data_IF_765454202771
#
_entry.id   IF_765454202771
#
_cell.length_a   1.000
_cell.length_b   1.000
_cell.length_c   1.000
_cell.angle_alpha   90.00
_cell.angle_beta   90.00
_cell.angle_gamma   90.00
#
_symmetry.space_group_name_H-M   'P 1'
#
loop_
_entity.id
_entity.type
_entity.pdbx_description
1 polymer ?
#
# COMPACT_ATOMS: atom_id res chain seq x y z
N UNK A 1 -9.32 -13.70 -15.96
CA UNK A 1 -9.31 -14.01 -14.43
C UNK A 1 -10.81 -13.34 -13.91
N UNK A 2 -11.38 -14.09 -12.86
CA UNK A 2 -12.33 -13.73 -12.13
C UNK A 2 -11.85 -13.00 -10.79
N UNK A 3 -13.22 -12.28 -10.26
CA UNK A 3 -13.43 -11.50 -8.90
C UNK A 3 -12.15 -11.80 -8.10
N UNK A 4 -12.23 -13.20 -7.65
CA UNK A 4 -11.54 -13.93 -6.72
C UNK A 4 -10.01 -14.05 -6.76
N UNK A 5 -9.95 -14.13 -8.29
CA UNK A 5 -8.75 -14.22 -8.57
C UNK A 5 -7.95 -12.75 -8.31
N UNK A 6 -8.44 -12.17 -9.20
CA UNK A 6 -8.21 -10.29 -9.10
C UNK A 6 -8.06 -10.02 -7.19
N UNK A 7 -8.80 -10.57 -6.25
CA UNK A 7 -8.69 -9.95 -5.00
C UNK A 7 -7.55 -11.04 -4.58
N UNK A 8 -7.15 -12.19 -4.66
CA UNK A 8 -5.58 -12.90 -4.48
C UNK A 8 -5.23 -11.82 -4.85
N UNK A 9 -4.94 -11.56 -6.14
CA UNK A 9 -3.65 -10.80 -6.98
C UNK A 9 -3.57 -9.59 -5.74
N UNK A 10 -4.56 -8.93 -5.69
CA UNK A 10 -3.76 -7.82 -4.72
C UNK A 10 -4.09 -8.16 -3.36
N UNK A 11 -4.12 -9.22 -2.78
CA UNK A 11 -3.51 -9.38 -1.12
C UNK A 11 -2.39 -9.85 -1.58
N UNK A 12 -1.68 -10.66 -2.58
CA UNK A 12 -0.03 -10.84 -2.98
C UNK A 12 0.39 -9.40 -2.80
N UNK A 13 0.36 -8.99 -3.60
CA UNK A 13 0.90 -7.42 -3.58
C UNK A 13 1.19 -6.36 -2.57
N UNK A 14 -0.24 -6.43 -1.88
CA UNK A 14 0.04 -5.86 -0.62
C UNK A 14 0.88 -6.56 0.56
N UNK A 15 0.93 -7.91 0.56
CA UNK A 15 1.97 -8.73 1.34
C UNK A 15 3.28 -8.22 0.79
N UNK A 16 3.60 -8.11 -0.70
CA UNK A 16 4.36 -7.91 -1.05
C UNK A 16 5.27 -6.47 -0.47
N UNK A 17 4.12 -5.38 -0.83
CA UNK A 17 4.43 -3.88 -0.66
C UNK A 17 4.78 -3.86 1.32
N UNK A 18 4.26 -4.36 2.05
CA UNK A 18 4.72 -4.75 3.34
C UNK A 18 6.10 -5.37 3.36
N UNK A 19 6.41 -6.21 2.57
CA UNK A 19 7.51 -6.77 2.65
C UNK A 19 8.94 -5.78 2.48
N UNK A 20 8.03 -5.41 1.53
CA UNK A 20 9.55 -4.00 0.55
C UNK A 20 9.72 -2.93 1.52
N UNK A 21 8.46 -2.61 2.15
CA UNK A 21 8.57 -1.60 3.27
C UNK A 21 9.54 -2.27 4.14
N UNK A 22 9.27 -2.97 4.59
CA UNK A 22 10.28 -3.54 5.83
C UNK A 22 11.71 -3.50 5.81
N UNK A 23 12.03 -4.10 4.56
CA UNK A 23 13.07 -4.38 3.82
C UNK A 23 13.50 -3.09 3.55
N UNK A 24 12.95 -1.72 3.41
CA UNK A 24 13.08 -1.03 2.98
C UNK A 24 13.66 -0.54 0.96
N UNK A 25 13.07 -1.49 0.58
CA UNK A 25 13.33 -1.85 -1.24
C UNK A 25 12.36 -0.86 -1.80
N UNK A 26 12.71 -0.12 -2.21
CA UNK A 26 11.88 1.04 -3.47
C UNK A 26 11.33 0.36 -4.26
N UNK A 27 12.32 -0.37 -5.12
CA UNK A 27 12.17 -1.58 -6.25
C UNK A 27 11.03 -2.26 -6.27
N UNK A 28 10.72 -2.88 -4.86
CA UNK A 28 10.28 -3.66 -4.91
C UNK A 28 8.88 -3.17 -4.71
N UNK A 29 8.80 -2.50 -3.61
CA UNK A 29 8.20 -1.29 -3.45
C UNK A 29 6.51 -0.84 -4.72
N UNK A 30 7.45 -0.23 -5.41
CA UNK A 30 7.09 0.29 -6.62
C UNK A 30 6.35 -1.05 -7.64
N UNK A 31 7.27 -2.17 -7.84
CA UNK A 31 6.79 -3.20 -8.60
C UNK A 31 5.57 -3.61 -7.68
N UNK A 32 5.85 -3.87 -6.56
CA UNK A 32 3.95 -4.23 -6.04
C UNK A 32 2.99 -3.05 -5.96
N UNK A 33 3.41 -2.20 -5.96
CA UNK A 33 1.99 -1.21 -6.42
C UNK A 33 1.91 -1.16 -7.21
N UNK A 34 2.35 -1.00 -8.75
CA UNK A 34 2.01 -1.47 -9.81
C UNK A 34 1.12 -2.55 -9.97
N UNK A 35 1.84 -3.70 -9.23
CA UNK A 35 0.80 -4.79 -9.43
C UNK A 35 -0.43 -5.11 -8.41
N UNK A 36 -0.46 -4.25 -7.50
CA UNK A 36 -1.92 -3.99 -6.91
C UNK A 36 -2.77 -3.42 -7.40
N UNK A 37 -2.20 -2.37 -8.01
CA UNK A 37 -3.19 -1.09 -9.32
C UNK A 37 -3.69 -1.95 -10.18
N UNK A 38 -2.89 -2.85 -10.81
CA UNK A 38 -3.54 -3.67 -11.63
C UNK A 38 -5.01 -4.76 -11.37
N UNK A 39 -4.38 -5.37 -10.28
CA UNK A 39 -5.13 -5.97 -9.58
C UNK A 39 -6.69 -5.12 -9.02
N UNK A 40 -6.91 -4.23 -8.89
CA UNK A 40 -7.73 -3.13 -8.32
C UNK A 40 -8.61 -2.76 -9.70
N UNK A 41 -7.98 -2.09 -10.99
CA UNK A 41 -8.39 -2.03 -12.39
C UNK A 41 -9.31 -3.41 -12.62
N UNK A 42 -8.67 -4.63 -12.25
CA UNK A 42 -9.35 -6.11 -13.20
C UNK A 42 -10.73 -5.87 -11.91
N UNK A 43 -10.82 -5.75 -10.73
CA UNK A 43 -11.75 -6.39 -9.93
C UNK A 43 -13.08 -4.86 -10.01
N UNK A 44 -12.44 -3.65 -10.85
CA UNK A 44 -13.49 -2.45 -11.07
C UNK A 44 -14.40 -3.58 -12.37
N UNK A 45 -13.70 -3.73 -13.16
CA UNK A 45 -14.73 -4.42 -14.37
C UNK A 45 -15.81 -5.48 -13.94
N UNK A 46 -16.08 -5.91 -12.55
CA UNK A 46 -16.71 -7.06 -12.14
C UNK A 46 -18.21 -5.43 -10.97
N UNK A 47 -17.69 -4.58 -11.02
CA UNK A 47 -18.44 -3.42 -10.40
C UNK A 47 -20.39 -4.01 -10.80
N UNK A 48 -20.93 -3.86 -10.09
CA UNK A 48 -22.72 -4.40 -10.49
C UNK A 48 -22.60 -5.36 -10.32
N UNK A 49 -21.77 -6.62 -9.98
CA UNK A 49 -21.41 -8.02 -9.19
C UNK A 49 -22.08 -8.39 -7.71
N UNK A 50 -22.80 -9.10 -7.42
CA UNK A 50 -23.33 -9.61 -6.36
C UNK A 50 -21.92 -9.88 -5.52
N UNK A 51 -21.72 -9.98 -4.35
CA UNK A 51 -20.24 -10.19 -4.58
C UNK A 51 -20.60 -12.01 -3.31
N UNK A 52 -19.72 -12.62 -3.75
CA UNK A 52 -20.04 -13.88 -2.76
C UNK A 52 -19.32 -13.93 -1.29
N UNK A 53 -19.74 -14.78 -0.21
CA UNK A 53 -19.26 -14.61 1.00
C UNK A 53 -17.77 -14.64 0.91
N UNK A 54 -17.11 -15.64 -0.41
CA UNK A 54 -15.73 -15.69 -0.06
C UNK A 54 -14.85 -14.52 -0.65
N UNK A 55 -15.92 -13.74 -2.00
CA UNK A 55 -15.14 -12.60 -2.05
C UNK A 55 -15.44 -11.36 -1.00
N UNK A 56 -16.54 -11.31 -0.19
CA UNK A 56 -16.39 -10.19 0.55
C UNK A 56 -15.22 -10.61 1.77
N UNK A 57 -14.96 -12.13 2.05
CA UNK A 57 -13.61 -12.10 2.74
C UNK A 57 -12.75 -12.00 2.27
N UNK A 58 -12.49 -11.79 1.42
CA UNK A 58 -10.88 -11.67 0.59
C UNK A 58 -11.06 -9.88 0.27
N UNK A 59 -12.08 -9.29 0.10
CA UNK A 59 -12.05 -8.00 0.19
C UNK A 59 -11.53 -7.44 1.44
N UNK A 60 -12.55 -8.06 2.51
CA UNK A 60 -12.23 -7.85 4.00
C UNK A 60 -10.40 -7.50 4.19
N UNK A 61 -10.05 -9.02 3.93
CA UNK A 61 -8.62 -8.98 3.80
C UNK A 61 -7.51 -7.87 3.38
N UNK A 62 -7.83 -7.96 1.96
CA UNK A 62 -7.13 -6.83 1.14
C UNK A 62 -7.50 -5.72 2.16
N UNK A 63 -8.31 -5.09 2.71
CA UNK A 63 -8.50 -3.55 3.06
C UNK A 63 -8.17 -3.92 4.45
N UNK A 64 -7.96 -4.99 5.09
CA UNK A 64 -6.86 -4.98 6.56
C UNK A 64 -5.27 -4.60 6.27
N UNK A 65 -5.06 -5.25 5.12
CA UNK A 65 -3.72 -5.32 4.55
C UNK A 65 -3.27 -4.02 4.31
N UNK A 66 -4.25 -3.57 3.38
CA UNK A 66 -3.96 -1.61 2.75
C UNK A 66 -4.08 -1.22 4.08
N UNK A 67 -4.75 -1.22 5.23
CA UNK A 67 -4.19 -0.67 6.49
C UNK A 67 -3.22 -0.54 7.00
N UNK A 68 -2.93 -1.81 7.02
CA UNK A 68 -1.13 -2.51 7.32
C UNK A 68 -0.18 -1.36 6.58
N UNK A 69 -0.71 -1.76 5.73
CA UNK A 69 0.36 -0.84 4.44
C UNK A 69 0.81 0.55 5.06
N UNK A 70 -0.52 0.85 5.19
CA UNK A 70 -0.55 2.47 5.12
C UNK A 70 0.13 2.62 6.34
N UNK A 71 0.01 2.23 8.05
CA UNK A 71 0.53 2.62 8.66
C UNK A 71 2.46 2.44 8.57
N UNK A 72 2.65 1.10 8.08
CA UNK A 72 4.18 1.34 7.68
C UNK A 72 4.48 2.06 6.93
N UNK A 73 3.94 2.86 5.93
CA UNK A 73 4.35 3.94 5.04
C UNK A 73 4.76 4.95 5.92
N UNK A 74 3.43 5.49 6.79
CA UNK A 74 3.26 6.62 7.84
C UNK A 74 4.41 6.93 8.69
N UNK A 75 4.85 5.40 9.33
CA UNK A 75 5.94 5.27 10.35
C UNK A 75 7.03 5.28 9.19
N UNK A 76 7.55 4.88 8.47
CA UNK A 76 8.69 5.71 7.38
C UNK A 76 8.52 6.92 7.21
N UNK A 77 7.52 7.73 6.62
CA UNK A 77 7.83 9.17 6.43
C UNK A 77 7.99 9.91 7.72
N UNK A 78 7.22 9.61 8.82
CA UNK A 78 7.60 9.69 10.17
C UNK A 78 9.48 9.55 10.47
N UNK A 79 9.74 8.79 10.23
CA UNK A 79 10.82 8.34 10.19
C UNK A 79 12.26 8.92 10.02
N UNK A 80 11.99 8.88 8.39
CA UNK A 80 12.10 10.36 7.44
C UNK A 80 12.48 11.23 7.87
N UNK A 81 11.02 12.23 8.47
CA UNK A 81 11.39 12.95 8.51
C UNK A 81 11.75 14.17 10.03
N UNK A 82 12.12 13.03 10.73
CA UNK A 82 12.69 12.87 12.35
C UNK A 82 14.00 13.43 12.05
N UNK A 83 14.74 12.15 10.60
CA UNK A 83 16.23 11.97 10.38
C UNK A 83 16.73 13.69 10.38
N UNK A 84 15.77 14.09 9.15
CA UNK A 84 15.77 15.25 8.28
C UNK A 84 16.13 16.87 9.74
N UNK A 85 15.15 16.36 10.34
CA UNK A 85 15.40 17.53 11.12
C UNK A 85 16.72 17.67 12.47
N UNK A 86 16.92 16.30 12.61
CA UNK A 86 17.65 15.69 13.26
C UNK A 86 19.29 16.25 12.61
N UNK A 87 19.68 16.11 11.23
CA UNK A 87 20.37 16.07 10.59
C UNK A 87 20.90 17.54 9.91
N UNK A 88 19.17 18.52 9.77
CA UNK A 88 19.78 20.39 9.53
C UNK A 88 19.90 21.18 11.07
N UNK A 89 19.45 20.21 12.36
CA UNK A 89 19.49 20.81 13.54
C UNK A 89 18.31 21.97 13.47
N UNK A 90 17.56 21.57 12.52
CA UNK A 90 16.32 22.68 12.82
C UNK A 90 15.47 21.84 12.15
N UNK A 91 14.01 22.00 13.84
CA UNK A 91 12.87 21.51 13.79
C UNK A 91 11.75 22.05 12.84
N UNK A 92 12.57 23.08 12.23
CA UNK A 92 11.51 24.23 11.25
C UNK A 92 11.21 23.64 10.14
N UNK A 93 11.68 22.24 9.57
CA UNK A 93 11.48 21.79 8.21
C UNK A 93 10.04 21.89 7.22
N UNK A 94 9.91 23.53 7.35
CA UNK A 94 8.71 23.57 7.06
C UNK A 94 7.92 23.09 5.07
N UNK A 95 8.99 22.82 4.73
CA UNK A 95 8.90 22.67 3.47
C UNK A 95 8.82 21.03 3.04
N UNK A 96 9.09 20.35 4.02
CA UNK A 96 8.95 18.84 3.68
C UNK A 96 7.15 18.16 3.80
N UNK A 97 7.33 17.90 2.69
CA UNK A 97 5.87 16.67 2.72
C UNK A 97 5.86 15.59 2.69
N UNK A 98 5.33 14.55 3.05
CA UNK A 98 5.44 12.85 2.98
C UNK A 98 4.30 12.32 2.00
N UNK A 99 4.54 13.16 0.74
CA UNK A 99 3.58 13.26 -0.78
C UNK A 99 3.55 11.58 -0.49
N UNK A 100 5.08 10.85 -0.75
CA UNK A 100 4.68 9.20 -0.92
C UNK A 100 3.95 8.59 -0.61
N UNK A 101 3.53 8.71 0.84
CA UNK A 101 2.71 7.98 1.72
C UNK A 101 1.10 7.71 0.95
N UNK A 102 0.30 8.69 0.58
CA UNK A 102 -0.43 8.70 -0.56
C UNK A 102 -0.65 7.88 -1.85
N UNK A 103 0.59 8.10 -2.46
CA UNK A 103 0.72 7.19 -3.66
C UNK A 103 0.57 5.60 -3.37
N UNK A 104 1.69 5.15 -2.30
CA UNK A 104 2.24 4.18 -1.96
C UNK A 104 0.39 2.96 -1.81
N UNK A 105 0.07 3.27 -1.03
CA UNK A 105 -1.20 3.15 0.20
C UNK A 105 -2.73 3.81 0.28
#
# INVERSE_FOLDING_TARGET
>A
MTRRDALIAVIEALHAEIAALKANDVAALEAATTAKLAGIDTIALFDGEAPSPEVKELAAEAHRLNETCRIYVNLMAANVRRRLQTFTGEAGNAGYRPMVAGAYC
#
